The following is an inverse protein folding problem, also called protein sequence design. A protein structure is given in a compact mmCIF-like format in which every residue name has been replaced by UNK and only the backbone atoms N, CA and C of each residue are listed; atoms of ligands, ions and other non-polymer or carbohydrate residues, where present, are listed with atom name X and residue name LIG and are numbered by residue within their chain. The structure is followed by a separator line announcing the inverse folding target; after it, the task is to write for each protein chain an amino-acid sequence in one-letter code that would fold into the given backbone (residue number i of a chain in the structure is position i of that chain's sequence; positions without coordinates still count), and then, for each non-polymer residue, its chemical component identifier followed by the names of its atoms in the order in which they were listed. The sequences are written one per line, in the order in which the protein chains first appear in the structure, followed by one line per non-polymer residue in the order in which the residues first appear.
data_IF_093244659279
#
_entry.id   IF_093244659279
#
_cell.length_a   1.000
_cell.length_b   1.000
_cell.length_c   1.000
_cell.angle_alpha   90.00
_cell.angle_beta   90.00
_cell.angle_gamma   90.00
#
_symmetry.space_group_name_H-M   'P 1'
#
loop_
_entity.id
_entity.type
_entity.pdbx_description
1 polymer ?
#
# COMPACT_ATOMS: atom_id res chain seq x y z
N UNK A 1 -21.94 3.76 -34.84
CA UNK A 1 -20.45 2.90 -34.73
C UNK A 1 -20.24 2.80 -33.08
N UNK A 2 -20.46 2.17 -32.42
CA UNK A 2 -20.43 2.04 -31.23
C UNK A 2 -18.94 1.79 -30.89
N UNK A 3 -17.89 2.33 -30.64
CA UNK A 3 -16.66 1.71 -30.06
C UNK A 3 -16.60 1.21 -29.06
N UNK A 4 -17.10 -0.24 -28.38
CA UNK A 4 -16.77 -0.81 -27.11
C UNK A 4 -15.03 -0.43 -27.17
N UNK A 5 -14.83 0.42 -25.61
CA UNK A 5 -13.60 0.31 -25.30
C UNK A 5 -13.50 -1.08 -24.72
N UNK A 6 -12.79 -1.93 -25.63
CA UNK A 6 -12.09 -3.50 -24.38
C UNK A 6 -11.68 -2.94 -23.15
N UNK A 7 -12.20 -3.18 -22.26
CA UNK A 7 -11.00 -2.94 -21.16
C UNK A 7 -9.60 -3.70 -21.08
N UNK A 8 -8.69 -2.89 -20.83
CA UNK A 8 -7.48 -3.75 -20.81
C UNK A 8 -7.45 -5.09 -19.74
N UNK A 9 -7.85 -6.74 -20.47
CA UNK A 9 -7.41 -7.95 -19.81
C UNK A 9 -6.00 -8.13 -19.56
N UNK A 10 -6.03 -7.18 -18.19
CA UNK A 10 -3.97 -8.26 -17.94
C UNK A 10 -4.36 -9.00 -17.23
N UNK A 11 -3.18 -10.00 -17.92
CA UNK A 11 -3.09 -11.18 -17.92
C UNK A 11 -2.52 -11.62 -16.49
N UNK A 12 -3.52 -12.40 -15.66
CA UNK A 12 -2.33 -12.40 -14.27
C UNK A 12 -1.19 -12.32 -13.70
N UNK A 13 -0.08 -13.21 -14.91
CA UNK A 13 1.24 -12.91 -14.49
C UNK A 13 1.84 -11.57 -14.74
N UNK A 14 1.06 -10.49 -15.94
CA UNK A 14 1.33 -8.95 -16.20
C UNK A 14 0.82 -8.01 -14.81
N UNK A 15 0.05 -9.19 -14.02
CA UNK A 15 -0.45 -7.78 -12.94
C UNK A 15 0.59 -8.14 -11.92
N UNK A 16 1.07 -9.96 -11.33
CA UNK A 16 2.07 -9.75 -10.18
C UNK A 16 3.51 -9.27 -10.41
N UNK A 17 3.59 -9.10 -11.97
CA UNK A 17 5.11 -9.00 -12.65
C UNK A 17 5.17 -6.97 -12.62
N UNK A 18 4.10 -6.34 -12.34
CA UNK A 18 3.80 -4.81 -12.28
C UNK A 18 3.79 -4.76 -10.52
N UNK A 19 3.52 -5.74 -9.92
CA UNK A 19 3.57 -5.69 -8.41
C UNK A 19 5.21 -5.54 -7.75
N UNK A 20 5.63 -6.92 -8.39
CA UNK A 20 7.16 -6.65 -7.91
C UNK A 20 7.99 -6.20 -8.59
N UNK A 21 7.73 -5.36 -9.83
CA UNK A 21 8.43 -4.45 -10.20
C UNK A 21 8.28 -3.11 -9.30
N UNK A 22 6.98 -2.99 -9.02
CA UNK A 22 6.86 -1.91 -8.27
C UNK A 22 7.52 -1.78 -6.94
N UNK A 23 7.37 -3.08 -5.98
CA UNK A 23 8.43 -3.44 -4.90
C UNK A 23 9.69 -3.46 -4.87
N UNK A 24 10.59 -3.54 -6.05
CA UNK A 24 11.94 -3.40 -6.37
C UNK A 24 12.42 -1.67 -6.36
N UNK A 25 10.72 -0.80 -7.47
CA UNK A 25 11.70 0.55 -7.76
C UNK A 25 11.20 1.13 -6.54
N UNK A 26 10.53 0.80 -5.42
CA UNK A 26 11.09 1.08 -4.05
C UNK A 26 12.03 0.97 -3.32
N UNK A 27 12.29 -0.17 -2.96
CA UNK A 27 13.51 -0.42 -2.40
C UNK A 27 14.74 -0.01 -3.30
N UNK A 28 14.69 0.29 -4.55
CA UNK A 28 15.69 1.25 -5.48
C UNK A 28 15.63 2.44 -4.99
N UNK A 29 14.94 3.00 -4.22
CA UNK A 29 14.69 4.58 -4.03
C UNK A 29 14.26 4.95 -5.00
N UNK A 30 13.50 4.76 -6.14
CA UNK A 30 12.79 5.22 -7.13
C UNK A 30 11.13 5.34 -6.92
N UNK A 31 11.19 5.72 -6.05
CA UNK A 31 9.75 5.74 -5.01
C UNK A 31 8.63 6.49 -6.47
N UNK A 32 8.78 7.36 -6.66
CA UNK A 32 7.92 7.86 -7.78
C UNK A 32 7.48 7.50 -9.05
N UNK A 33 8.32 6.29 -9.53
CA UNK A 33 8.12 5.65 -10.46
C UNK A 33 6.87 4.59 -10.29
N UNK A 34 7.31 3.89 -8.77
CA UNK A 34 6.59 3.25 -8.42
C UNK A 34 5.43 3.38 -7.92
N UNK A 35 5.23 4.52 -7.43
CA UNK A 35 4.02 5.35 -7.01
C UNK A 35 3.00 5.46 -8.62
N UNK A 36 3.94 5.94 -9.60
CA UNK A 36 3.52 5.48 -10.57
C UNK A 36 2.70 4.41 -11.32
N UNK A 37 2.78 3.52 -11.25
CA UNK A 37 2.41 2.06 -11.46
C UNK A 37 1.26 1.62 -10.57
N UNK A 38 1.63 2.02 -9.44
CA UNK A 38 0.92 1.26 -8.83
C UNK A 38 -0.90 2.42 -8.25
N UNK A 39 -0.14 3.29 -8.61
CA UNK A 39 -1.65 4.21 -9.11
C UNK A 39 -2.80 3.84 -9.90
N UNK A 40 -1.72 3.69 -11.62
CA UNK A 40 -2.27 2.75 -12.85
C UNK A 40 -2.95 1.73 -12.69
N UNK A 41 -2.45 0.87 -11.82
CA UNK A 41 -3.20 -0.42 -11.05
C UNK A 41 -4.01 0.02 -10.37
N UNK A 42 -4.25 0.41 -9.34
CA UNK A 42 -4.99 1.05 -8.48
C UNK A 42 -6.28 1.86 -9.37
N UNK A 43 -6.32 2.38 -10.30
CA UNK A 43 -7.61 2.95 -11.26
C UNK A 43 -7.82 1.44 -11.98
N UNK A 44 -7.29 0.89 -12.25
CA UNK A 44 -7.78 -0.82 -12.83
C UNK A 44 -8.66 -1.13 -11.86
N UNK A 45 -8.28 -1.74 -10.90
CA UNK A 45 -8.92 -2.53 -9.48
C UNK A 45 -8.32 -1.54 -8.21
N UNK A 46 -9.50 -1.17 -7.76
CA UNK A 46 -9.11 -0.46 -6.27
C UNK A 46 -9.56 -1.27 -5.03
N UNK A 47 -9.82 -2.53 -5.11
CA UNK A 47 -10.41 -3.69 -4.47
C UNK A 47 -8.98 -4.51 -4.15
N UNK A 48 -8.15 -3.98 -4.55
CA UNK A 48 -6.86 -5.43 -4.97
C UNK A 48 -6.25 -4.74 -3.51
N UNK A 49 -6.29 -6.03 -2.87
CA UNK A 49 -5.36 -5.39 -1.21
C UNK A 49 -4.10 -5.10 -1.26
N UNK A 50 -3.33 -6.07 -2.25
CA UNK A 50 -1.73 -5.98 -2.16
C UNK A 50 -1.30 -4.65 -2.58
N UNK A 51 -2.25 -4.12 -3.87
CA UNK A 51 -2.01 -2.83 -4.35
C UNK A 51 -2.41 -1.94 -3.20
N UNK A 52 -2.91 -1.70 -2.44
CA UNK A 52 -3.12 -0.49 -1.23
C UNK A 52 -2.29 -0.73 -0.57
N UNK A 53 -1.56 -1.81 -0.34
CA UNK A 53 -0.49 -2.39 0.79
C UNK A 53 1.07 -1.79 0.24
N UNK A 54 1.44 -1.77 -0.94
CA UNK A 54 2.41 -1.22 -2.21
C UNK A 54 2.44 0.45 -2.25
N UNK A 55 1.12 0.74 -2.20
CA UNK A 55 0.50 2.00 -1.72
C UNK A 55 1.12 2.93 -0.93
N UNK A 56 0.94 2.32 0.15
CA UNK A 56 1.07 2.52 1.56
C UNK A 56 2.33 2.54 1.94
N UNK A 57 3.35 1.48 1.07
CA UNK A 57 5.01 1.47 1.50
C UNK A 57 5.32 2.59 0.48
N UNK A 58 4.82 2.62 -0.49
CA UNK A 58 5.51 3.81 -1.46
C UNK A 58 5.00 4.96 -1.01
N UNK A 59 3.93 5.52 -0.52
CA UNK A 59 3.68 6.87 0.41
C UNK A 59 5.01 7.28 1.19
N UNK A 60 4.91 5.93 1.99
CA UNK A 60 5.67 6.33 3.15
C UNK A 60 6.93 6.57 2.78
N UNK A 61 7.87 5.48 1.91
CA UNK A 61 9.01 6.11 1.34
C UNK A 61 9.08 7.20 0.70
N UNK A 62 8.35 8.14 0.24
CA UNK A 62 7.91 9.26 -0.49
C UNK A 62 7.59 10.38 0.86
N UNK A 63 7.57 10.30 2.04
CA UNK A 63 7.73 11.18 2.74
C UNK A 63 5.88 11.51 3.32
N UNK A 64 4.83 10.93 2.35
CA UNK A 64 3.25 10.96 2.70
C UNK A 64 2.81 9.97 3.56
N UNK A 65 3.00 10.47 4.92
CA UNK A 65 2.56 9.52 5.95
C UNK A 65 1.05 9.81 5.82
N UNK A 66 0.52 10.67 5.45
CA UNK A 66 -1.20 11.01 5.56
C UNK A 66 -1.80 9.72 4.44
N UNK A 67 -0.96 9.99 2.98
CA UNK A 67 -1.59 8.99 1.84
C UNK A 67 -0.88 7.46 2.49
N UNK A 68 0.07 7.39 3.26
CA UNK A 68 0.22 6.08 3.51
C UNK A 68 -0.73 5.15 4.47
N UNK A 69 -0.95 5.90 5.53
CA UNK A 69 -2.21 5.70 6.63
C UNK A 69 -3.51 5.60 6.15
N UNK A 70 -4.25 6.72 4.84
CA UNK A 70 -5.47 6.69 4.22
C UNK A 70 -5.15 4.94 3.58
N UNK A 71 -4.14 4.39 3.05
CA UNK A 71 -3.90 3.67 2.10
C UNK A 71 -3.97 1.89 2.87
N UNK A 72 -3.43 2.11 4.28
CA UNK A 72 -3.52 0.85 5.58
C UNK A 72 -5.19 0.94 6.21
N UNK A 73 -5.72 1.99 5.61
CA UNK A 73 -7.42 1.93 6.43
C UNK A 73 -8.39 1.28 5.34
N UNK A 74 -7.81 1.53 3.81
CA UNK A 74 -8.32 0.65 2.86
C UNK A 74 -7.94 -0.55 2.68
N UNK A 75 -6.97 -1.10 2.96
CA UNK A 75 -6.78 -2.60 3.17
C UNK A 75 -6.86 -3.32 4.13
N UNK A 76 -7.15 -2.60 5.58
CA UNK A 76 -8.16 -2.89 6.74
C UNK A 76 -9.86 -3.41 5.83
N UNK A 77 -10.29 -2.42 5.49
CA UNK A 77 -11.72 -2.40 4.78
C UNK A 77 -11.55 -3.96 3.91
N UNK A 78 -10.29 -4.14 3.05
CA UNK A 78 -10.74 -5.40 2.34
C UNK A 78 -10.47 -6.83 2.76
N UNK A 79 -10.11 -6.46 3.77
CA UNK A 79 -9.66 -7.91 4.30
C UNK A 79 -10.48 -8.37 5.49
N UNK A 80 -11.09 -9.85 5.71
CA UNK A 80 -11.70 -10.24 6.87
C UNK A 80 -10.70 -11.08 7.68
N UNK A 81 -9.61 -11.40 7.53
CA UNK A 81 -8.91 -11.82 8.62
C UNK A 81 -7.68 -10.80 8.92
N UNK A 82 -7.75 -10.31 10.38
CA UNK A 82 -6.97 -9.18 10.57
C UNK A 82 -5.37 -10.05 11.41
N UNK A 83 -5.09 -11.13 11.44
CA UNK A 83 -4.26 -12.15 11.67
C UNK A 83 -3.01 -12.08 10.85
N UNK A 84 -2.22 -11.33 11.91
CA UNK A 84 -0.66 -11.31 10.79
C UNK A 84 -0.66 -10.38 9.73
N UNK A 85 -0.54 -8.74 10.25
CA UNK A 85 -0.19 -7.93 9.54
C UNK A 85 0.93 -6.69 10.30
N UNK A 86 1.50 -7.49 11.36
CA UNK A 86 2.84 -6.95 12.20
C UNK A 86 3.44 -5.96 11.22
N UNK A 87 4.01 -6.43 9.57
CA UNK A 87 4.36 -5.48 9.15
C UNK A 87 3.97 -4.00 8.23
N UNK A 88 2.34 -4.60 8.51
CA UNK A 88 1.66 -3.03 8.07
C UNK A 88 1.14 -2.12 9.35
N UNK A 89 0.75 -2.93 10.70
CA UNK A 89 0.59 -2.27 12.05
C UNK A 89 2.38 -0.99 12.49
N UNK A 90 3.60 -2.04 11.97
CA UNK A 90 5.13 -1.17 11.82
C UNK A 90 5.09 0.29 11.14
N UNK A 91 4.15 -0.48 10.14
CA UNK A 91 4.82 0.59 9.00
C UNK A 91 3.60 1.67 9.43
N UNK A 92 2.15 1.88 10.36
CA UNK A 92 1.30 2.23 10.40
C UNK A 92 1.86 3.03 11.30
N UNK A 93 2.20 2.80 12.70
CA UNK A 93 3.30 3.41 13.84
C UNK A 93 4.55 4.41 13.13
N UNK A 94 5.03 3.84 12.39
CA UNK A 94 6.18 5.02 11.92
C UNK A 94 5.12 6.37 11.10
N UNK A 95 4.28 5.68 10.66
CA UNK A 95 3.51 6.63 9.65
C UNK A 95 2.96 7.84 11.05
N UNK A 96 2.06 7.19 11.93
CA UNK A 96 1.74 8.21 12.81
C UNK A 96 2.66 8.83 13.37
N UNK A 97 4.04 8.11 13.74
CA UNK A 97 5.44 9.18 14.27
C UNK A 97 5.61 10.28 13.61
N UNK A 98 5.53 10.13 12.05
CA UNK A 98 6.16 11.27 11.10
C UNK A 98 5.36 12.30 11.26
N UNK A 99 3.60 12.49 11.19
CA UNK A 99 2.98 12.70 11.53
C UNK A 99 2.80 14.11 13.31
N UNK A 100 3.67 12.99 14.30
CA UNK A 100 3.68 13.92 15.80
C UNK A 100 2.64 13.33 16.28
N UNK A 101 1.79 11.86 15.87
CA UNK A 101 1.08 11.11 16.91
C UNK A 101 1.75 9.89 17.11
N UNK A 102 2.43 10.71 17.97
CA UNK A 102 3.82 9.92 18.60
C UNK A 102 3.41 8.20 19.91
N UNK A 103 2.20 9.48 20.73
CA UNK A 103 1.84 8.34 21.96
C UNK A 103 1.03 7.42 21.25
N UNK A 104 0.07 7.44 19.45
CA UNK A 104 -0.74 6.31 19.47
C UNK A 104 0.44 5.12 18.18
N UNK A 105 1.56 5.54 17.83
CA UNK A 105 2.46 5.38 17.11
C UNK A 105 3.48 3.97 18.61
N UNK A 106 3.46 4.54 19.83
CA UNK A 106 3.58 3.83 20.62
C UNK A 106 3.03 2.62 21.24
N UNK A 107 1.24 2.96 21.49
CA UNK A 107 0.58 1.91 21.68
C UNK A 107 0.15 1.08 20.59
N UNK A 108 0.32 1.17 19.55
CA UNK A 108 0.86 0.38 18.16
C UNK A 108 1.92 -0.72 18.74
N UNK A 109 3.58 0.21 18.76
CA UNK A 109 4.16 -0.98 19.12
C UNK A 109 4.36 -1.70 20.51
N UNK A 110 3.65 -1.27 21.62
CA UNK A 110 4.21 -1.87 22.55
C UNK A 110 2.58 -3.11 22.33
N UNK A 111 1.61 -3.08 21.66
CA UNK A 111 0.77 -3.75 21.83
C UNK A 111 1.45 -5.36 20.55
N UNK A 112 2.00 -4.73 19.64
CA UNK A 112 2.64 -5.76 18.95
C UNK A 112 3.91 -6.42 19.56
N UNK A 113 4.51 -6.02 20.27
CA UNK A 113 5.74 -6.92 21.23
C UNK A 113 4.90 -7.28 22.55
N UNK A 114 3.42 -7.05 22.74
CA UNK A 114 3.14 -7.99 23.79
C UNK A 114 2.36 -9.56 23.38
N UNK A 115 2.20 -9.35 22.57
CA UNK A 115 1.35 -10.74 21.64
C UNK A 115 -0.23 -11.07 22.43
#
# INVERSE_FOLDING_TARGET
MIKHKSEPIISHNSWDALMVLAFFLIDAQRVEKALSILKGMHHINDQDEQVHKLLAYGHFQNGDAAQCLSHIDQFYKLIDDKQAIDGLEILRARALALQGDLQKAQDILERINKG
#
